data_IF_391677266268
#
_entry.id   IF_391677266268
#
_cell.length_a   1.000
_cell.length_b   1.000
_cell.length_c   1.000
_cell.angle_alpha   90.00
_cell.angle_beta   90.00
_cell.angle_gamma   90.00
#
_symmetry.space_group_name_H-M   'P 1'
#
loop_
_entity.id
_entity.type
_entity.pdbx_description
1 polymer ?
#
# COMPACT_ATOMS: atom_id res chain seq x y z
N UNK A 1 -1.03 -7.80 2.97
CA UNK A 1 -0.84 -6.84 2.04
C UNK A 1 0.00 -5.75 2.51
N UNK A 2 0.80 -5.18 1.84
CA UNK A 2 1.19 -4.21 1.77
C UNK A 2 0.65 -2.91 1.12
N UNK A 3 0.53 -1.72 1.50
CA UNK A 3 -0.24 -0.50 0.78
C UNK A 3 0.88 0.68 0.80
N UNK A 4 0.52 1.01 -0.71
CA UNK A 4 2.33 1.79 -0.36
C UNK A 4 1.32 3.40 -0.62
N UNK A 5 1.52 4.12 -0.28
CA UNK A 5 0.55 5.82 0.09
C UNK A 5 1.44 7.08 -0.22
N UNK A 6 1.20 7.76 -1.02
CA UNK A 6 2.23 8.81 -1.61
C UNK A 6 2.08 9.99 -0.20
N UNK A 7 3.08 10.64 0.33
CA UNK A 7 3.29 11.30 1.14
C UNK A 7 3.20 12.39 1.19
N UNK A 8 3.67 13.10 -0.35
CA UNK A 8 3.38 14.82 -1.09
C UNK A 8 1.79 14.60 -1.03
N UNK A 9 0.75 14.07 -0.83
CA UNK A 9 -0.05 14.07 -0.78
C UNK A 9 -1.09 14.40 0.71
N UNK A 10 -2.00 15.18 0.91
CA UNK A 10 -2.54 15.81 2.45
C UNK A 10 -2.80 15.06 3.30
N UNK A 11 -2.48 15.08 4.48
CA UNK A 11 -2.81 13.60 5.35
C UNK A 11 -3.82 12.60 5.33
N UNK A 12 -5.11 13.93 5.66
CA UNK A 12 -6.49 12.83 5.47
C UNK A 12 -6.39 12.31 3.99
N UNK A 13 -6.09 13.18 2.88
CA UNK A 13 -6.21 12.45 1.86
C UNK A 13 -5.41 11.44 1.46
N UNK A 14 -4.38 11.12 2.24
CA UNK A 14 -3.75 9.85 2.09
C UNK A 14 -4.15 8.53 2.81
N UNK A 15 -4.84 8.83 3.92
CA UNK A 15 -5.99 7.59 4.49
C UNK A 15 -6.73 7.27 3.56
N UNK A 16 -7.38 8.32 3.06
CA UNK A 16 -8.38 8.02 1.85
C UNK A 16 -8.22 7.35 0.76
N UNK A 17 -7.17 7.62 -0.03
CA UNK A 17 -6.47 6.51 -0.95
C UNK A 17 -6.09 5.42 -0.35
N UNK A 18 -5.68 5.12 0.99
CA UNK A 18 -5.00 3.94 1.01
C UNK A 18 -6.30 3.20 1.15
N UNK A 19 -7.41 3.28 1.71
CA UNK A 19 -8.57 2.87 1.97
C UNK A 19 -8.75 2.56 0.19
N UNK A 20 -9.20 3.24 -0.15
CA UNK A 20 -9.84 3.00 -1.99
C UNK A 20 -8.51 1.90 -2.57
N UNK A 21 -7.12 1.95 -2.65
CA UNK A 21 -6.72 0.74 -2.91
C UNK A 21 -7.01 -0.38 -2.37
N UNK A 22 -6.74 -0.55 -1.25
CA UNK A 22 -7.26 -1.65 -0.36
C UNK A 22 -8.61 -1.83 -0.40
N UNK A 23 -9.53 -1.53 -0.81
CA UNK A 23 -10.98 -1.79 -0.87
C UNK A 23 -10.79 -2.83 -2.47
N UNK A 24 -10.22 -1.98 -3.25
CA UNK A 24 -10.22 -2.08 -4.86
C UNK A 24 -8.99 -3.73 -4.83
N UNK A 25 -8.26 -3.88 -4.51
CA UNK A 25 -7.51 -4.93 -4.06
C UNK A 25 -7.95 -6.20 -3.52
N UNK A 26 -8.94 -5.87 -2.45
CA UNK A 26 -9.77 -6.47 -1.54
C UNK A 26 -10.70 -7.41 -2.84
N UNK A 27 -10.96 -6.55 -3.72
CA UNK A 27 -12.34 -7.11 -4.60
C UNK A 27 -11.08 -7.90 -5.49
N UNK A 28 -10.63 -7.39 -5.92
CA UNK A 28 -9.22 -8.25 -6.91
C UNK A 28 -9.15 -9.40 -6.23
N UNK A 29 -8.49 -9.42 -5.53
CA UNK A 29 -7.44 -10.50 -4.64
C UNK A 29 -8.33 -11.36 -3.43
N UNK A 30 -9.83 -10.94 -3.37
CA UNK A 30 -10.55 -11.47 -2.02
C UNK A 30 -11.28 -13.09 -2.91
N UNK A 31 -10.24 -13.76 -2.60
CA UNK A 31 -10.98 -15.50 -2.60
C UNK A 31 -11.30 -15.57 -1.33
N UNK A 32 -12.76 -16.13 -1.60
CA UNK A 32 -13.92 -16.20 -0.61
C UNK A 32 -13.94 -17.79 -0.52
N UNK A 33 -13.02 -18.68 -1.20
CA UNK A 33 -13.42 -20.42 -1.02
C UNK A 33 -11.75 -20.80 -0.76
N UNK A 34 -11.04 -20.15 -0.58
CA UNK A 34 -9.55 -20.68 0.06
C UNK A 34 -9.74 -21.30 1.39
N UNK A 35 -9.37 -22.24 1.64
CA UNK A 35 -9.20 -23.27 2.92
C UNK A 35 -9.03 -22.39 3.95
N UNK A 36 -9.47 -21.93 4.86
CA UNK A 36 -9.40 -21.47 6.52
C UNK A 36 -8.00 -21.77 6.79
N UNK A 37 -7.02 -22.66 6.37
CA UNK A 37 -5.82 -23.22 6.58
C UNK A 37 -4.52 -22.81 5.39
N UNK A 38 -5.44 -21.90 4.74
CA UNK A 38 -4.12 -21.30 3.59
C UNK A 38 -3.37 -20.06 3.65
N UNK A 39 -2.01 -20.02 3.36
CA UNK A 39 -1.48 -18.76 3.98
C UNK A 39 -1.85 -17.41 3.38
N UNK A 40 -3.05 -17.64 2.57
CA UNK A 40 -3.15 -16.82 1.65
C UNK A 40 -4.78 -16.34 2.12
N UNK A 41 -5.02 -17.05 3.26
CA UNK A 41 -6.54 -16.92 3.47
C UNK A 41 -7.06 -15.29 3.68
N UNK A 42 -7.73 -14.53 2.96
CA UNK A 42 -8.10 -13.47 3.21
C UNK A 42 -8.68 -12.81 4.51
N UNK A 43 -9.34 -13.88 5.46
CA UNK A 43 -9.72 -13.36 6.54
C UNK A 43 -8.87 -12.91 7.57
N UNK A 44 -7.23 -13.63 7.27
CA UNK A 44 -6.11 -13.58 7.87
C UNK A 44 -5.48 -12.52 7.60
N UNK A 45 -5.85 -11.81 6.87
CA UNK A 45 -4.53 -10.53 5.80
C UNK A 45 -4.36 -9.57 7.23
N UNK A 46 -3.21 -9.42 7.18
CA UNK A 46 -2.31 -8.36 7.30
C UNK A 46 -2.02 -6.89 6.71
N UNK A 47 -2.22 -6.06 7.51
CA UNK A 47 -1.95 -4.71 6.60
C UNK A 47 -0.63 -3.95 7.15
N UNK A 48 0.06 -3.40 6.12
CA UNK A 48 1.11 -2.77 6.12
C UNK A 48 1.28 -1.48 5.27
N UNK A 49 1.21 -0.21 5.81
CA UNK A 49 1.80 0.97 5.65
C UNK A 49 3.02 1.27 5.09
N UNK A 50 3.14 2.03 3.76
CA UNK A 50 4.29 2.30 3.70
C UNK A 50 4.28 3.59 2.66
N UNK A 51 5.46 4.43 3.37
CA UNK A 51 5.61 5.89 2.68
C UNK A 51 5.97 5.70 0.75
N UNK A 52 5.41 6.36 0.12
CA UNK A 52 6.31 6.84 -1.19
C UNK A 52 6.19 8.38 -1.13
N UNK A 53 7.63 8.76 -1.61
CA UNK A 53 7.49 10.52 -1.22
C UNK A 53 6.79 10.48 -2.23
N UNK A 54 6.60 10.76 -3.51
CA UNK A 54 5.51 11.29 -4.48
C UNK A 54 5.41 10.42 -5.58
N UNK A 55 4.57 10.45 -7.02
CA UNK A 55 3.93 9.59 -7.77
C UNK A 55 4.99 9.00 -8.49
N UNK A 56 6.29 9.52 -8.73
CA UNK A 56 7.51 9.03 -8.89
C UNK A 56 8.36 7.49 -8.23
N UNK A 57 7.92 8.55 -7.12
CA UNK A 57 8.66 6.90 -6.22
C UNK A 57 7.60 5.61 -6.53
N UNK A 58 6.18 5.98 -6.01
CA UNK A 58 5.19 5.08 -6.24
C UNK A 58 5.08 4.14 -7.69
N UNK A 59 5.57 4.82 -9.16
CA UNK A 59 5.65 3.66 -10.30
C UNK A 59 7.39 3.45 -9.95
N UNK A 60 8.49 3.78 -9.58
CA UNK A 60 9.50 2.89 -8.79
C UNK A 60 9.03 1.57 -8.03
N UNK A 61 8.26 1.80 -7.12
CA UNK A 61 7.61 1.18 -6.49
C UNK A 61 7.35 -0.19 -7.10
N UNK A 62 5.82 0.10 -8.00
CA UNK A 62 5.46 -0.69 -8.90
C UNK A 62 6.39 -1.48 -9.67
N UNK A 63 7.36 -0.81 -10.49
CA UNK A 63 8.32 -1.50 -11.04
C UNK A 63 9.47 -2.71 -10.46
N UNK A 64 9.19 -2.36 -9.38
CA UNK A 64 10.21 -3.16 -8.08
C UNK A 64 8.91 -4.77 -7.34
N UNK A 65 7.98 -4.67 -7.74
CA UNK A 65 6.91 -5.25 -7.33
C UNK A 65 6.95 -5.84 -8.68
N UNK A 66 6.89 -5.87 -9.98
CA UNK A 66 6.90 -6.27 -11.28
C UNK A 66 7.86 -7.28 -11.40
N UNK A 67 9.48 -6.70 -11.25
CA UNK A 67 10.27 -7.55 -11.06
C UNK A 67 10.49 -8.59 -10.10
N UNK A 68 9.75 -8.69 -8.93
CA UNK A 68 10.02 -9.62 -7.96
C UNK A 68 8.70 -10.35 -8.19
N UNK A 69 7.38 -9.90 -9.47
CA UNK A 69 6.70 -10.73 -9.41
C UNK A 69 5.54 -10.83 -8.15
N UNK A 70 5.41 -9.77 -7.67
CA UNK A 70 3.95 -9.39 -6.59
C UNK A 70 3.10 -9.02 -7.66
N UNK A 71 2.06 -9.48 -7.60
CA UNK A 71 0.72 -9.07 -7.54
C UNK A 71 0.00 -7.74 -7.10
N UNK A 72 -0.12 -6.77 -7.93
CA UNK A 72 -0.40 -5.59 -6.86
C UNK A 72 -1.13 -4.66 -7.87
N UNK A 73 -2.22 -3.86 -6.80
CA UNK A 73 -3.34 -3.09 -7.96
C UNK A 73 -2.57 -1.69 -7.71
N UNK A 74 -2.26 -1.11 -8.57
CA UNK A 74 -2.35 0.98 -8.55
C UNK A 74 -3.79 1.56 -8.59
N UNK A 75 -4.05 2.47 -7.12
CA UNK A 75 -4.91 3.35 -7.33
C UNK A 75 -5.02 4.46 -8.24
N UNK A 76 -5.52 4.87 -8.99
CA UNK A 76 -5.31 6.21 -10.11
C UNK A 76 -6.74 7.01 -9.28
N UNK A 77 -6.38 8.36 -8.86
CA UNK A 77 -7.49 9.62 -8.62
C UNK A 77 -7.85 10.06 -10.19
N UNK A 78 -8.96 9.73 -10.74
CA UNK A 78 -9.48 11.04 -11.99
C UNK A 78 -9.59 12.14 -11.09
N UNK A 79 -9.79 12.26 -10.35
CA UNK A 79 -10.04 13.83 -9.81
C UNK A 79 -9.05 14.76 -10.11
N UNK A 80 -9.20 16.36 -10.64
CA UNK A 80 -7.75 17.18 -10.29
C UNK A 80 -7.00 16.92 -11.16
N UNK A 81 -6.65 15.90 -11.74
CA UNK A 81 -5.28 15.46 -12.56
C UNK A 81 -3.90 15.03 -11.30
N UNK A 82 -4.78 14.41 -10.26
CA UNK A 82 -4.08 13.70 -9.37
C UNK A 82 -2.79 12.65 -9.45
N UNK A 83 -3.70 11.78 -10.57
CA UNK A 83 -2.85 10.41 -11.09
C UNK A 83 -2.54 9.77 -9.94
N UNK A 84 -2.03 8.33 -10.05
CA UNK A 84 -1.44 7.50 -9.67
C UNK A 84 -1.16 8.06 -7.79
N UNK A 85 -2.54 7.63 -7.13
CA UNK A 85 -2.08 7.94 -5.64
C UNK A 85 -1.87 6.66 -4.34
N UNK A 86 -1.78 5.76 -4.82
CA UNK A 86 -1.56 4.46 -3.93
C UNK A 86 -1.25 3.17 -4.74
N UNK A 87 -0.57 2.17 -4.21
CA UNK A 87 -0.35 1.02 -4.40
C UNK A 87 -0.88 -0.23 -3.60
N UNK A 88 -1.61 -1.19 -3.74
CA UNK A 88 -2.05 -2.58 -2.81
C UNK A 88 -1.63 -3.79 -3.40
N UNK A 89 -0.91 -4.21 -2.53
CA UNK A 89 0.22 -5.74 -3.23
C UNK A 89 -1.61 -6.81 -2.65
N UNK A 90 -1.05 -8.06 -3.70
CA UNK A 90 -1.98 -9.46 -2.58
C UNK A 90 -1.86 -9.75 -1.43
N UNK A 91 -2.18 -10.24 -0.58
CA UNK A 91 -2.01 -10.61 0.66
C UNK A 91 -0.57 -11.49 0.49
N UNK A 92 0.29 -11.38 1.20
CA UNK A 92 1.58 -11.58 0.91
C UNK A 92 2.30 -12.65 2.28
N UNK A 93 2.80 -13.56 2.12
CA UNK A 93 3.06 -14.81 3.23
C UNK A 93 4.79 -14.92 2.91
N UNK A 94 5.53 -15.21 4.58
CA UNK A 94 6.45 -15.97 4.74
C UNK A 94 7.79 -15.44 4.07
N UNK A 95 8.58 -15.70 2.52
CA UNK A 95 9.75 -15.26 2.01
C UNK A 95 9.24 -14.15 0.67
N UNK A 96 7.91 -13.78 0.24
CA UNK A 96 7.53 -12.81 -0.43
C UNK A 96 7.94 -11.62 0.02
N UNK A 97 7.31 -11.46 1.24
CA UNK A 97 7.60 -10.19 2.09
C UNK A 97 9.21 -10.02 1.95
N UNK A 98 10.58 -10.55 1.80
CA UNK A 98 11.71 -10.75 1.52
C UNK A 98 12.58 -9.31 0.79
N UNK A 99 11.30 -8.70 -0.28
CA UNK A 99 11.24 -8.36 -1.60
C UNK A 99 11.08 -6.83 -0.71
N UNK A 100 10.05 -6.53 0.20
CA UNK A 100 9.70 -5.48 0.81
C UNK A 100 10.78 -4.84 1.77
N UNK A 101 11.12 -5.42 2.70
CA UNK A 101 12.28 -5.26 3.34
C UNK A 101 12.90 -3.71 3.22
N UNK A 102 12.84 -3.71 2.09
CA UNK A 102 14.19 -2.07 2.19
C UNK A 102 13.17 -1.22 1.72
N UNK A 103 11.56 -0.96 2.09
CA UNK A 103 10.87 0.05 2.12
C UNK A 103 10.79 0.52 3.62
N UNK A 104 10.48 1.55 3.96
CA UNK A 104 10.47 2.29 5.27
C UNK A 104 8.79 1.81 5.64
N UNK A 105 8.76 2.07 7.00
CA UNK A 105 6.73 2.36 7.31
C UNK A 105 6.66 3.57 7.27
N UNK A 106 5.48 3.80 7.36
CA UNK A 106 4.48 5.20 6.73
C UNK A 106 4.78 5.57 8.21
N UNK A 107 5.46 7.02 8.03
CA UNK A 107 5.57 7.75 9.07
C UNK A 107 4.30 9.23 9.62
N UNK A 108 3.75 9.19 8.69
CA UNK A 108 2.50 10.30 8.79
C UNK A 108 3.14 11.63 9.10
N UNK A 109 2.16 12.97 9.65
CA UNK A 109 2.92 13.96 9.88
C UNK A 109 2.87 13.48 11.17
N UNK A 110 4.53 13.48 11.56
CA UNK A 110 5.23 13.94 12.91
C UNK A 110 4.89 15.09 13.65
N UNK A 111 3.72 15.38 13.63
CA UNK A 111 3.16 17.10 14.57
C UNK A 111 4.33 17.30 15.42
N UNK A 112 5.29 17.70 15.52
CA UNK A 112 6.87 17.99 16.05
C UNK A 112 6.15 19.48 17.15
N UNK A 113 5.57 18.81 18.40
CA UNK A 113 5.63 20.01 19.49
C UNK A 113 6.82 20.12 19.79
N UNK A 114 7.43 21.06 19.00
CA UNK A 114 9.00 21.91 19.68
C UNK A 114 7.94 22.55 20.95
N UNK A 115 8.11 21.90 22.06
CA UNK A 115 8.14 22.62 23.19
C UNK A 115 8.57 23.76 23.43
N UNK A 116 8.29 24.90 23.54
CA UNK A 116 7.70 26.48 23.65
C UNK A 116 7.62 26.54 24.89
N UNK A 117 8.14 26.06 26.26
CA UNK A 117 7.94 26.45 27.42
C UNK A 117 9.34 25.69 28.51
#
# INVERSE_FOLDING_TARGET
MYIFIREDLPHAYQIVQAAHATHQAGIRFGEVEAPLHEPYHTLQTHFVLIGAKDEKALQEIAMHLDFHQIEHEMFYEPDHDTGYTAIATKPLCGDERKALRKFNTYKGEENGHGNNG
#
